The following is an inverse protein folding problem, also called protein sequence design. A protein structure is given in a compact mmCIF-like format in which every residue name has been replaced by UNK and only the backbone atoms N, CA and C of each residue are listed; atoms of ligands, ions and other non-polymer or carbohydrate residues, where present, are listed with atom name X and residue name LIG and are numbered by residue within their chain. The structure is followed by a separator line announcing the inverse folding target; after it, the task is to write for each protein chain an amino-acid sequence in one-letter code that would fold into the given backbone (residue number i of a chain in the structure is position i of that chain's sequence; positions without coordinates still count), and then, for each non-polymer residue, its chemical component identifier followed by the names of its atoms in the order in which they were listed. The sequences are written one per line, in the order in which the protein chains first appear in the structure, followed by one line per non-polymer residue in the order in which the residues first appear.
data_IF_040863817641
#
_entry.id   IF_040863817641
#
_cell.length_a   1.000
_cell.length_b   1.000
_cell.length_c   1.000
_cell.angle_alpha   90.00
_cell.angle_beta   90.00
_cell.angle_gamma   90.00
#
_symmetry.space_group_name_H-M   'P 1'
#
loop_
_entity.id
_entity.type
_entity.pdbx_description
1 polymer ?
#
# COMPACT_ATOMS: atom_id res chain seq x y z
N UNK A 1 -6.43 56.56 -32.32
CA UNK A 1 -5.56 56.05 -32.01
C UNK A 1 -5.60 54.02 -32.58
N UNK A 2 -5.45 54.20 -33.38
CA UNK A 2 -5.52 53.05 -34.34
C UNK A 2 -4.18 53.04 -35.42
N UNK A 3 -3.81 53.94 -36.18
CA UNK A 3 -3.33 54.82 -36.97
C UNK A 3 -1.42 54.52 -36.58
N UNK A 4 -1.39 54.49 -35.23
CA UNK A 4 -0.11 53.99 -34.79
C UNK A 4 0.45 52.47 -34.55
N UNK A 5 -0.53 51.82 -34.80
CA UNK A 5 -0.31 50.39 -34.59
C UNK A 5 0.02 49.73 -36.01
N UNK A 6 -0.89 50.95 -36.82
CA UNK A 6 -0.88 50.04 -38.40
C UNK A 6 0.57 50.39 -38.75
N UNK A 7 1.32 51.37 -37.82
CA UNK A 7 2.61 52.10 -38.48
C UNK A 7 3.85 50.74 -37.65
N UNK A 8 3.51 50.13 -36.21
CA UNK A 8 4.89 49.73 -35.93
C UNK A 8 4.25 48.21 -37.07
N UNK A 9 3.39 47.62 -37.03
CA UNK A 9 3.24 46.35 -37.51
C UNK A 9 3.92 46.55 -39.20
N UNK A 10 4.18 47.27 -40.08
CA UNK A 10 4.80 47.50 -41.24
C UNK A 10 6.28 47.54 -41.39
N UNK A 11 7.03 47.98 -40.04
CA UNK A 11 7.97 48.13 -39.87
C UNK A 11 8.92 47.30 -39.23
N UNK A 12 7.95 46.13 -37.73
CA UNK A 12 8.40 44.77 -37.79
C UNK A 12 7.51 43.52 -38.27
N UNK A 13 7.15 43.76 -39.21
CA UNK A 13 6.47 42.17 -40.23
C UNK A 13 7.27 41.48 -39.69
N UNK A 14 7.79 41.10 -40.15
CA UNK A 14 8.37 39.83 -39.35
C UNK A 14 8.20 38.79 -38.05
N UNK A 15 8.62 40.06 -37.21
CA UNK A 15 8.57 39.55 -35.95
C UNK A 15 6.65 38.90 -35.53
N UNK A 16 6.03 40.03 -36.01
CA UNK A 16 4.91 39.85 -35.58
C UNK A 16 4.36 38.95 -36.81
N UNK A 17 4.75 38.12 -37.85
CA UNK A 17 4.55 36.98 -38.68
C UNK A 17 4.97 35.76 -37.43
N UNK A 18 6.38 35.53 -37.36
CA UNK A 18 6.69 34.50 -36.18
C UNK A 18 5.72 34.65 -34.71
N UNK A 19 4.95 35.32 -34.41
CA UNK A 19 4.71 35.70 -33.16
C UNK A 19 2.96 34.55 -33.37
N UNK A 20 2.81 35.71 -34.70
CA UNK A 20 1.17 34.86 -35.17
C UNK A 20 1.20 33.57 -35.30
N UNK A 21 2.10 33.29 -35.91
CA UNK A 21 2.57 31.58 -36.65
C UNK A 21 2.84 30.34 -35.20
N UNK A 22 3.83 31.35 -34.12
CA UNK A 22 3.98 30.35 -33.09
C UNK A 22 2.17 30.15 -32.01
N UNK A 23 1.14 31.17 -32.24
CA UNK A 23 -0.08 30.88 -31.32
C UNK A 23 -0.69 30.23 -32.28
N UNK A 24 -0.92 30.51 -33.87
CA UNK A 24 -1.61 29.89 -34.47
C UNK A 24 -1.01 28.04 -34.17
N UNK A 25 0.17 27.55 -34.54
CA UNK A 25 0.62 26.34 -34.36
C UNK A 25 0.26 25.42 -32.67
N UNK A 26 0.86 26.50 -31.87
CA UNK A 26 0.51 26.17 -30.80
C UNK A 26 -0.93 26.23 -30.24
N UNK A 27 -2.15 26.99 -30.42
CA UNK A 27 -3.63 26.59 -30.25
C UNK A 27 -3.76 24.96 -31.04
N UNK A 28 -3.39 25.23 -32.19
CA UNK A 28 -3.32 23.81 -33.36
C UNK A 28 -3.19 22.93 -32.52
N UNK A 29 -2.03 22.99 -32.25
CA UNK A 29 -0.96 21.67 -31.27
C UNK A 29 -2.57 21.06 -30.29
N UNK A 30 -2.92 22.67 -29.63
CA UNK A 30 -3.66 22.18 -27.79
C UNK A 30 -4.99 21.73 -28.25
N UNK A 31 -5.35 22.31 -29.10
CA UNK A 31 -6.79 21.82 -29.67
C UNK A 31 -6.80 20.06 -30.34
N UNK A 32 -5.69 19.86 -31.20
CA UNK A 32 -5.80 18.33 -30.96
C UNK A 32 -5.29 17.36 -29.83
N UNK A 33 -4.63 17.43 -29.38
CA UNK A 33 -4.26 17.23 -27.95
C UNK A 33 -5.39 17.18 -26.74
N UNK A 34 -6.42 17.60 -27.10
CA UNK A 34 -7.66 18.06 -25.99
C UNK A 34 -8.68 17.40 -26.62
N UNK A 35 -8.87 17.34 -28.05
CA UNK A 35 -9.49 16.20 -29.11
C UNK A 35 -9.11 14.74 -28.89
N UNK A 36 -7.97 14.64 -28.96
CA UNK A 36 -7.32 13.34 -28.58
C UNK A 36 -7.27 12.61 -27.20
N UNK A 37 -7.50 13.51 -26.30
CA UNK A 37 -7.87 12.89 -24.77
C UNK A 37 -9.29 12.22 -24.39
N UNK A 38 -9.99 13.52 -25.09
CA UNK A 38 -11.48 13.31 -25.04
C UNK A 38 -12.06 12.13 -25.65
N UNK A 39 -11.09 12.07 -26.97
CA UNK A 39 -11.69 10.81 -27.51
C UNK A 39 -11.58 9.86 -27.20
N UNK A 40 -10.20 9.73 -26.41
CA UNK A 40 -9.88 8.27 -25.40
C UNK A 40 -10.54 8.18 -24.12
N UNK A 41 -10.67 9.66 -23.41
CA UNK A 41 -11.37 9.33 -22.56
C UNK A 41 -12.99 8.87 -22.81
N UNK A 42 -13.88 9.15 -23.94
CA UNK A 42 -14.94 8.64 -24.87
C UNK A 42 -14.86 6.99 -25.00
N UNK A 43 -13.54 6.82 -25.93
CA UNK A 43 -13.07 5.25 -25.72
C UNK A 43 -12.91 4.45 -24.88
N UNK A 44 -12.55 5.04 -23.44
CA UNK A 44 -12.20 4.65 -22.77
C UNK A 44 -13.55 4.33 -21.49
N UNK A 45 -14.74 5.23 -21.93
CA UNK A 45 -15.90 5.27 -21.15
C UNK A 45 -16.73 3.94 -22.19
N UNK A 46 -16.92 4.44 -23.06
CA UNK A 46 -17.37 3.81 -24.38
C UNK A 46 -17.19 2.10 -24.09
N UNK A 47 -15.99 1.73 -24.18
CA UNK A 47 -15.49 0.77 -23.88
C UNK A 47 -15.85 -0.36 -22.63
N UNK A 48 -16.10 0.92 -21.47
CA UNK A 48 -16.53 0.17 -20.45
C UNK A 48 -18.12 -0.18 -19.81
N UNK A 49 -18.89 0.91 -21.07
CA UNK A 49 -19.98 0.76 -20.98
C UNK A 49 -20.34 -0.53 -22.09
N UNK A 50 -19.77 -0.48 -23.14
CA UNK A 50 -20.06 -2.06 -23.91
C UNK A 50 -19.39 -3.37 -23.68
N UNK A 51 -19.13 -2.94 -22.50
CA UNK A 51 -18.68 -4.40 -21.98
C UNK A 51 -19.05 -4.31 -20.36
N UNK A 52 -19.93 -3.38 -20.14
CA UNK A 52 -20.92 -3.39 -18.59
C UNK A 52 -22.08 -4.17 -18.65
N UNK A 53 -21.49 -5.62 -18.90
CA UNK A 53 -22.80 -6.96 -18.41
C UNK A 53 -23.05 -6.97 -16.98
N UNK A 54 -22.16 -6.28 -16.34
CA UNK A 54 -22.63 -6.14 -14.87
C UNK A 54 -23.71 -6.55 -14.33
N UNK A 55 -24.82 -5.66 -14.95
CA UNK A 55 -26.40 -5.51 -14.50
C UNK A 55 -26.71 -6.87 -14.65
N UNK A 56 -26.32 -7.93 -14.83
CA UNK A 56 -26.70 -9.29 -15.12
C UNK A 56 -25.72 -10.20 -14.49
N UNK A 57 -24.19 -10.07 -14.07
CA UNK A 57 -23.05 -10.63 -13.70
C UNK A 57 -23.50 -10.50 -11.90
N UNK A 58 -24.07 -11.66 -11.40
CA UNK A 58 -24.15 -11.63 -9.82
C UNK A 58 -23.14 -12.41 -9.28
N UNK A 59 -22.97 -11.53 -8.44
CA UNK A 59 -21.53 -12.13 -7.45
C UNK A 59 -22.08 -12.75 -6.20
N UNK A 60 -21.84 -14.07 -6.03
CA UNK A 60 -22.20 -15.08 -5.03
C UNK A 60 -20.86 -14.94 -4.27
N UNK A 61 -21.17 -15.24 -2.82
CA UNK A 61 -20.07 -14.98 -2.03
C UNK A 61 -20.17 -16.41 -0.93
N UNK A 62 -19.38 -16.59 -0.17
CA UNK A 62 -19.89 -17.72 1.37
C UNK A 62 -20.41 -16.72 2.19
N UNK A 63 -21.41 -17.50 2.74
CA UNK A 63 -21.64 -17.05 4.05
C UNK A 63 -20.87 -16.00 5.18
N UNK A 64 -21.26 -15.39 5.68
CA UNK A 64 -20.65 -14.56 6.78
C UNK A 64 -19.71 -13.65 5.43
N UNK A 65 -19.11 -14.13 4.55
CA UNK A 65 -18.26 -13.11 4.13
C UNK A 65 -17.85 -11.24 4.03
N UNK A 66 -19.75 -10.81 3.97
CA UNK A 66 -20.40 -9.26 4.11
C UNK A 66 -19.43 -8.76 5.01
N UNK A 67 -18.76 -7.92 4.52
CA UNK A 67 -18.08 -6.42 5.55
C UNK A 67 -19.22 -5.88 6.49
N UNK A 68 -18.84 -5.47 7.60
CA UNK A 68 -19.49 -4.23 8.16
C UNK A 68 -19.81 -3.05 7.39
N UNK A 69 -18.86 -2.70 6.86
CA UNK A 69 -18.62 -1.30 5.72
C UNK A 69 -19.75 -1.76 4.59
N UNK A 70 -20.03 -2.93 3.89
CA UNK A 70 -20.55 -3.06 2.72
C UNK A 70 -22.04 -3.31 3.28
N UNK A 71 -22.32 -3.38 4.01
CA UNK A 71 -23.78 -3.76 5.05
C UNK A 71 -24.08 -2.83 5.21
N UNK A 72 -23.44 -1.41 6.02
CA UNK A 72 -23.78 -0.39 5.63
C UNK A 72 -23.73 0.88 4.45
N UNK A 73 -22.93 0.62 3.47
CA UNK A 73 -22.75 0.97 2.08
C UNK A 73 -23.27 0.85 0.78
N UNK A 74 -23.69 -0.72 0.94
CA UNK A 74 -24.04 -1.34 -0.24
C UNK A 74 -23.22 -1.46 -1.20
N UNK A 75 -21.78 -1.27 -0.85
CA UNK A 75 -20.85 -1.28 -1.35
C UNK A 75 -19.84 -2.46 -1.29
N UNK A 76 -19.69 -3.53 -2.50
CA UNK A 76 -18.38 -4.10 -2.21
C UNK A 76 -17.06 -3.22 -2.30
N UNK A 77 -16.28 -4.00 -1.66
CA UNK A 77 -14.74 -3.10 -1.13
C UNK A 77 -13.92 -3.68 -2.52
N UNK A 78 -13.47 -2.26 -3.28
CA UNK A 78 -12.32 -2.95 -4.25
C UNK A 78 -10.96 -4.32 -3.97
N UNK A 79 -11.02 -5.03 -4.63
CA UNK A 79 -10.12 -6.03 -4.79
C UNK A 79 -10.45 -6.75 -3.25
N UNK A 80 -11.80 -7.29 -3.38
CA UNK A 80 -12.19 -8.03 -1.97
C UNK A 80 -11.96 -9.29 -2.22
N UNK A 81 -11.23 -9.74 -2.95
CA UNK A 81 -10.93 -11.14 -3.36
C UNK A 81 -9.84 -11.37 -2.76
N UNK A 82 -8.95 -10.54 -2.63
CA UNK A 82 -7.69 -10.38 -1.93
C UNK A 82 -7.47 -10.71 -0.44
N UNK A 83 -8.10 -10.31 0.13
CA UNK A 83 -8.83 -10.33 1.47
C UNK A 83 -9.24 -11.34 2.12
N UNK A 84 -10.39 -12.20 1.38
CA UNK A 84 -11.36 -13.40 1.90
C UNK A 84 -10.54 -14.47 1.65
N UNK A 85 -11.04 -15.17 3.59
CA UNK A 85 -10.52 -16.82 3.44
C UNK A 85 -11.53 -17.58 3.20
N UNK A 86 -11.40 -18.61 2.17
CA UNK A 86 -12.33 -19.84 1.24
C UNK A 86 -13.64 -18.94 0.70
N UNK A 87 -14.35 -20.17 -0.04
CA UNK A 87 -15.24 -19.58 -1.21
C UNK A 87 -16.14 -20.29 -0.68
N UNK A 88 -16.50 -21.03 -1.98
CA UNK A 88 -17.35 -21.26 -2.54
C UNK A 88 -16.95 -23.17 -2.76
N UNK A 89 -18.16 -24.07 -1.96
CA UNK A 89 -17.18 -25.83 -2.51
C UNK A 89 -17.57 -25.80 -4.27
N UNK A 90 -17.36 -26.61 -4.48
CA UNK A 90 -17.30 -27.09 -6.02
C UNK A 90 -18.81 -27.70 -6.05
N UNK A 91 -19.20 -27.96 -5.45
CA UNK A 91 -20.65 -28.71 -5.12
C UNK A 91 -21.78 -27.46 -5.34
N UNK A 92 -21.77 -26.45 -4.48
CA UNK A 92 -22.14 -25.53 -4.30
C UNK A 92 -22.06 -24.50 -5.67
N UNK A 93 -20.98 -24.51 -6.17
CA UNK A 93 -20.82 -23.97 -7.77
C UNK A 93 -21.66 -24.66 -8.78
N UNK A 94 -21.17 -26.42 -8.99
CA UNK A 94 -22.39 -27.16 -9.71
C UNK A 94 -23.83 -26.52 -9.39
N UNK A 95 -24.44 -26.41 -8.08
CA UNK A 95 -25.80 -26.53 -7.61
C UNK A 95 -25.99 -25.18 -8.40
N UNK A 96 -24.89 -23.97 -8.67
CA UNK A 96 -25.63 -22.40 -8.69
C UNK A 96 -25.59 -22.73 -10.48
N UNK A 97 -24.65 -23.30 -11.34
CA UNK A 97 -24.60 -23.86 -12.45
C UNK A 97 -25.98 -24.65 -13.18
N UNK A 98 -26.62 -25.13 -12.26
CA UNK A 98 -27.37 -25.79 -12.24
C UNK A 98 -28.50 -24.94 -12.48
N UNK A 99 -28.72 -23.33 -12.14
CA UNK A 99 -30.20 -22.75 -11.67
C UNK A 99 -30.70 -22.02 -13.05
N UNK A 100 -32.26 -22.58 -12.82
CA UNK A 100 -33.05 -21.92 -14.29
C UNK A 100 -32.41 -20.30 -14.37
N UNK A 101 -32.35 -20.06 -14.77
CA UNK A 101 -32.09 -17.90 -15.73
C UNK A 101 -30.34 -18.53 -15.49
N UNK A 102 -29.30 -19.27 -14.98
CA UNK A 102 -27.85 -19.07 -15.25
C UNK A 102 -27.06 -19.45 -16.45
N UNK A 103 -26.99 -18.33 -17.15
CA UNK A 103 -26.11 -18.82 -18.60
C UNK A 103 -24.76 -19.33 -18.22
N UNK A 104 -23.94 -19.16 -17.65
CA UNK A 104 -22.24 -19.14 -17.51
C UNK A 104 -22.31 -19.00 -15.66
N UNK A 105 -21.35 -19.72 -14.79
CA UNK A 105 -20.65 -19.81 -13.60
C UNK A 105 -18.97 -19.64 -13.43
N UNK A 106 -18.88 -18.80 -13.82
CA UNK A 106 -17.42 -18.51 -13.86
C UNK A 106 -17.03 -18.27 -12.53
N UNK A 107 -16.32 -19.63 -11.83
CA UNK A 107 -15.54 -19.52 -10.48
C UNK A 107 -14.41 -18.84 -10.63
N UNK A 108 -13.94 -17.54 -9.05
CA UNK A 108 -13.11 -17.15 -9.62
C UNK A 108 -12.04 -16.90 -8.39
N UNK A 109 -10.95 -17.83 -7.70
CA UNK A 109 -10.20 -17.78 -6.75
C UNK A 109 -8.82 -17.06 -6.90
N UNK A 110 -8.87 -16.75 -5.16
CA UNK A 110 -7.18 -16.00 -5.46
C UNK A 110 -6.38 -17.04 -5.22
N UNK A 111 -4.91 -17.54 -5.42
CA UNK A 111 -4.25 -18.77 -5.36
C UNK A 111 -2.92 -17.84 -4.73
N UNK A 112 -2.93 -16.43 -4.18
CA UNK A 112 -1.77 -15.95 -3.28
C UNK A 112 -1.80 -14.90 -3.57
N UNK A 113 -0.92 -14.52 -2.25
CA UNK A 113 -0.94 -13.07 -2.15
C UNK A 113 0.79 -12.32 -2.38
N UNK A 114 1.09 -11.99 -3.11
CA UNK A 114 2.50 -11.40 -3.09
C UNK A 114 2.32 -10.15 -2.12
N UNK A 115 3.34 -9.96 -0.52
CA UNK A 115 3.49 -8.73 0.02
C UNK A 115 5.21 -8.48 -0.90
N UNK A 116 4.72 -6.91 -1.38
CA UNK A 116 5.69 -6.29 -1.70
C UNK A 116 6.28 -5.88 -0.54
N UNK A 117 7.76 -6.21 0.24
CA UNK A 117 8.67 -5.70 0.78
C UNK A 117 9.02 -4.18 0.29
N UNK A 118 8.32 -3.12 1.06
CA UNK A 118 8.88 -1.20 0.31
C UNK A 118 10.04 -1.51 1.77
N UNK A 119 11.25 -0.86 2.00
CA UNK A 119 11.94 0.00 2.49
C UNK A 119 12.14 1.32 2.10
N UNK A 120 12.28 2.23 3.11
CA UNK A 120 12.53 3.44 3.43
C UNK A 120 13.52 3.44 4.12
N UNK A 121 14.18 4.25 4.12
CA UNK A 121 15.73 4.94 4.81
C UNK A 121 15.23 6.01 5.32
N UNK A 122 14.88 6.13 6.57
CA UNK A 122 15.00 7.46 7.04
C UNK A 122 16.41 8.18 7.83
N UNK A 123 16.67 9.26 7.63
CA UNK A 123 17.82 9.54 8.82
C UNK A 123 17.30 10.41 10.07
N UNK A 124 18.11 9.56 11.23
CA UNK A 124 17.39 9.71 12.60
C UNK A 124 18.36 10.50 13.14
N UNK A 125 19.28 11.13 12.57
CA UNK A 125 20.80 11.32 13.19
C UNK A 125 20.82 12.36 14.16
N UNK A 126 19.88 13.22 13.21
CA UNK A 126 19.15 14.41 14.02
C UNK A 126 17.93 14.10 15.39
N UNK A 127 17.88 13.44 15.47
CA UNK A 127 17.06 12.38 16.74
C UNK A 127 17.80 12.00 17.79
N UNK A 128 19.42 11.61 17.34
CA UNK A 128 19.91 10.76 18.11
C UNK A 128 20.33 11.71 19.14
N UNK A 129 20.79 11.72 20.75
CA UNK A 129 21.69 12.36 21.53
C UNK A 129 23.04 11.71 21.49
N UNK A 130 23.64 12.40 21.05
CA UNK A 130 25.12 11.63 20.86
C UNK A 130 26.20 11.87 22.18
N UNK A 131 25.58 12.54 23.26
CA UNK A 131 26.29 12.27 24.79
C UNK A 131 25.63 11.12 25.36
N UNK A 132 24.31 10.30 24.70
CA UNK A 132 23.92 9.57 25.57
C UNK A 132 24.73 7.81 25.18
N UNK A 133 25.32 7.10 26.38
CA UNK A 133 25.87 5.89 26.63
C UNK A 133 25.06 4.88 26.17
N UNK A 134 23.39 4.70 26.36
CA UNK A 134 22.01 4.15 25.74
C UNK A 134 21.01 5.23 25.64
N UNK A 135 20.25 4.63 24.90
CA UNK A 135 19.34 5.47 24.36
C UNK A 135 17.49 4.39 23.28
N UNK A 136 16.52 5.01 23.94
CA UNK A 136 15.73 3.78 22.95
C UNK A 136 14.64 4.58 22.38
N UNK A 137 14.91 4.68 21.09
CA UNK A 137 13.95 5.42 19.93
C UNK A 137 12.74 4.62 19.47
N UNK A 138 11.59 4.93 19.69
CA UNK A 138 10.26 4.48 19.24
C UNK A 138 9.61 5.19 18.23
N UNK A 139 10.11 4.67 16.81
CA UNK A 139 9.11 4.86 15.51
C UNK A 139 8.24 5.07 15.31
N UNK A 140 7.12 6.17 15.04
CA UNK A 140 5.77 6.19 14.62
C UNK A 140 5.68 6.31 13.51
N UNK A 141 5.24 5.01 13.01
CA UNK A 141 5.00 5.07 11.75
C UNK A 141 3.50 5.52 11.06
N UNK A 142 3.71 6.44 10.44
CA UNK A 142 1.74 6.53 9.38
C UNK A 142 2.24 6.53 8.22
N UNK A 143 1.21 5.32 7.68
CA UNK A 143 1.22 5.41 5.72
C UNK A 143 0.05 6.22 5.65
N UNK A 144 0.33 6.79 4.57
CA UNK A 144 -0.34 7.70 3.68
C UNK A 144 -0.81 7.03 2.10
N UNK A 145 -1.91 6.66 1.66
CA UNK A 145 -2.46 5.95 0.30
C UNK A 145 -3.22 6.69 -0.28
N UNK A 146 -3.20 6.40 -1.46
CA UNK A 146 -4.56 6.98 -2.48
C UNK A 146 -4.61 8.60 -2.38
N UNK A 147 -3.36 9.36 -2.42
CA UNK A 147 -3.39 10.61 -2.52
C UNK A 147 -3.85 11.31 -0.84
N UNK A 148 -3.24 10.64 0.15
CA UNK A 148 -3.67 10.57 0.86
C UNK A 148 -5.27 10.56 1.67
N UNK A 149 -6.12 10.21 1.13
CA UNK A 149 -7.12 9.28 1.06
C UNK A 149 -7.50 8.27 2.48
N UNK A 150 -6.27 7.32 2.12
CA UNK A 150 -6.05 6.45 2.83
C UNK A 150 -4.96 7.06 4.10
N UNK A 151 -5.92 6.47 5.74
CA UNK A 151 -4.39 6.85 6.30
C UNK A 151 -4.45 5.51 7.00
N UNK A 152 -3.34 5.18 7.66
CA UNK A 152 -3.33 3.55 7.93
C UNK A 152 -2.04 3.75 9.13
N UNK A 153 -2.27 3.57 10.98
CA UNK A 153 -1.13 3.88 11.46
C UNK A 153 -0.73 3.10 11.51
N UNK A 154 0.74 2.42 11.71
CA UNK A 154 1.08 0.54 11.95
C UNK A 154 1.16 0.21 13.26
N UNK A 155 0.28 -0.34 13.54
CA UNK A 155 -0.41 -1.25 14.40
C UNK A 155 0.99 -1.90 15.90
N UNK A 156 2.07 -1.43 15.78
CA UNK A 156 3.20 -2.53 16.51
C UNK A 156 3.98 -0.88 16.88
N UNK A 157 4.49 -0.91 17.77
CA UNK A 157 5.55 -0.55 18.13
C UNK A 157 6.92 -1.20 18.52
N UNK A 158 7.28 -0.64 17.59
CA UNK A 158 9.05 -0.45 17.30
C UNK A 158 9.73 -0.20 18.52
N UNK A 159 10.35 -0.53 18.65
CA UNK A 159 11.59 0.21 19.42
C UNK A 159 13.20 -0.33 19.30
N UNK A 160 14.31 0.94 19.01
CA UNK A 160 15.48 0.80 18.35
C UNK A 160 16.12 0.94 19.55
N UNK A 161 16.85 0.13 20.38
CA UNK A 161 17.67 0.49 21.25
C UNK A 161 19.30 0.42 20.74
N UNK A 162 19.55 2.25 21.02
CA UNK A 162 21.22 2.70 21.04
C UNK A 162 22.28 2.62 22.01
N UNK A 163 23.28 2.05 21.38
CA UNK A 163 24.66 1.69 23.19
C UNK A 163 25.32 1.67 22.17
N UNK A 164 26.56 2.24 22.84
CA UNK A 164 27.83 2.94 22.70
C UNK A 164 28.88 1.22 22.74
N UNK A 165 28.26 0.90 23.93
CA UNK A 165 28.72 0.02 24.77
C UNK A 165 28.95 -1.79 23.53
N UNK A 166 30.01 -2.31 23.75
CA UNK A 166 29.98 -3.60 22.84
C UNK A 166 28.98 -4.43 23.16
N UNK A 167 27.81 -4.68 22.18
CA UNK A 167 26.86 -5.48 22.75
C UNK A 167 27.51 -6.89 21.96
N UNK A 168 27.22 -8.34 22.88
CA UNK A 168 27.49 -9.53 22.66
C UNK A 168 26.42 -9.90 22.14
N UNK A 169 26.02 -10.28 20.32
CA UNK A 169 24.91 -10.51 19.62
C UNK A 169 24.47 -12.00 20.57
N UNK A 170 23.27 -12.49 21.32
CA UNK A 170 22.67 -14.14 21.35
C UNK A 170 23.23 -15.21 20.62
N UNK A 171 23.16 -16.17 20.75
CA UNK A 171 23.63 -17.53 19.45
C UNK A 171 22.44 -17.54 19.36
N UNK A 172 21.68 -17.45 17.70
CA UNK A 172 20.74 -17.59 17.03
C UNK A 172 20.80 -18.90 16.52
N UNK A 173 20.17 -19.80 17.05
CA UNK A 173 19.80 -21.46 16.71
C UNK A 173 18.61 -21.28 16.49
N UNK A 174 18.07 -21.68 15.46
CA UNK A 174 16.75 -22.31 15.15
C UNK A 174 16.23 -23.66 15.46
N UNK A 175 15.71 -24.01 16.66
CA UNK A 175 16.10 -25.42 17.05
C UNK A 175 14.61 -26.11 17.42
N UNK A 176 13.63 -25.21 15.98
CA UNK A 176 12.20 -26.39 15.41
C UNK A 176 12.61 -25.94 13.81
N UNK A 177 12.73 -27.20 13.84
CA UNK A 177 12.48 -27.66 12.24
C UNK A 177 11.04 -26.97 11.87
N UNK A 178 10.20 -26.18 11.61
CA UNK A 178 9.04 -25.50 11.21
C UNK A 178 8.14 -25.89 11.95
N UNK A 179 6.68 -25.38 12.06
CA UNK A 179 5.99 -23.66 11.93
C UNK A 179 5.69 -23.17 13.34
N UNK A 180 6.88 -22.97 14.20
CA UNK A 180 6.87 -22.16 14.96
C UNK A 180 7.82 -21.13 15.39
N UNK A 181 7.02 -20.12 15.04
CA UNK A 181 7.85 -18.77 14.71
C UNK A 181 8.48 -18.24 16.46
N UNK A 182 9.06 -18.85 17.48
CA UNK A 182 9.90 -19.09 18.82
C UNK A 182 10.93 -18.81 18.31
N UNK A 183 11.40 -17.24 17.78
CA UNK A 183 13.13 -17.55 18.35
C UNK A 183 13.39 -17.47 19.56
N UNK A 184 14.32 -18.70 19.94
CA UNK A 184 14.74 -19.28 21.02
C UNK A 184 16.22 -18.62 20.89
N UNK A 185 16.35 -17.58 21.84
CA UNK A 185 18.08 -16.73 21.55
C UNK A 185 18.33 -16.98 23.06
N UNK A 186 19.45 -17.93 22.75
CA UNK A 186 20.66 -17.85 24.06
C UNK A 186 21.27 -17.09 24.33
N UNK A 187 22.03 -17.30 25.43
CA UNK A 187 23.24 -15.99 25.67
C UNK A 187 23.60 -16.86 26.83
N UNK A 188 25.30 -17.33 26.93
CA UNK A 188 25.78 -18.28 27.99
C UNK A 188 25.15 -18.98 28.25
N UNK A 189 24.56 -20.17 27.26
CA UNK A 189 23.73 -21.53 27.83
C UNK A 189 22.14 -21.09 28.57
N UNK A 190 21.80 -20.15 28.46
CA UNK A 190 20.40 -19.75 28.90
C UNK A 190 19.52 -19.19 28.01
N UNK A 191 18.47 -19.59 28.27
CA UNK A 191 17.25 -19.25 27.17
C UNK A 191 16.89 -17.83 27.53
N UNK A 192 17.13 -16.89 26.75
CA UNK A 192 16.57 -15.41 26.64
C UNK A 192 15.10 -15.10 26.43
N UNK A 193 14.13 -16.47 26.13
CA UNK A 193 12.82 -16.24 25.67
C UNK A 193 11.80 -15.77 27.09
N UNK A 194 12.38 -16.63 28.43
CA UNK A 194 11.78 -16.23 29.87
C UNK A 194 12.65 -14.40 29.65
N UNK A 195 12.87 -14.14 29.35
CA UNK A 195 13.43 -12.20 29.65
C UNK A 195 12.83 -11.53 28.76
N UNK A 196 12.60 -11.99 27.62
CA UNK A 196 11.93 -11.03 26.56
C UNK A 196 10.11 -11.46 26.75
N UNK A 197 9.22 -12.77 27.39
CA UNK A 197 8.01 -12.56 27.45
C UNK A 197 7.68 -11.91 28.98
N UNK A 198 8.89 -11.54 29.99
CA UNK A 198 8.87 -10.58 31.37
C UNK A 198 8.80 -9.16 31.51
N UNK A 199 10.02 -8.78 30.11
CA UNK A 199 9.74 -7.15 29.55
C UNK A 199 8.17 -6.71 28.75
N UNK A 200 7.80 -7.75 27.87
CA UNK A 200 6.52 -7.55 27.61
C UNK A 200 5.09 -7.63 28.18
N UNK A 201 5.29 -8.56 29.47
CA UNK A 201 4.60 -8.85 30.57
C UNK A 201 4.38 -7.86 31.47
N UNK A 202 5.82 -6.51 31.50
CA UNK A 202 6.08 -5.92 32.58
C UNK A 202 6.57 -6.07 33.77
N UNK A 203 7.08 -7.16 33.87
CA UNK A 203 8.08 -7.55 35.05
C UNK A 203 9.10 -7.56 35.03
N UNK A 204 9.96 -6.64 35.82
CA UNK A 204 11.26 -6.33 35.58
C UNK A 204 12.23 -7.98 36.53
N UNK A 205 12.81 -8.09 35.60
CA UNK A 205 13.43 -9.74 35.61
C UNK A 205 15.10 -9.71 36.41
N UNK A 206 15.10 -10.44 37.77
CA UNK A 206 16.00 -10.51 38.61
C UNK A 206 17.51 -10.40 38.01
N UNK A 207 18.33 -9.53 37.29
CA UNK A 207 19.91 -9.84 37.03
C UNK A 207 20.43 -10.22 38.31
N UNK A 208 20.66 -11.40 38.93
CA UNK A 208 21.43 -12.05 39.49
C UNK A 208 23.24 -11.80 39.35
N UNK A 209 23.51 -10.94 39.76
CA UNK A 209 24.92 -10.78 39.49
C UNK A 209 26.07 -11.77 39.22
N UNK A 210 27.21 -12.33 38.41
CA UNK A 210 28.00 -13.71 38.77
C UNK A 210 28.43 -13.28 40.01
N UNK A 211 28.54 -14.11 40.96
CA UNK A 211 29.70 -14.43 42.09
C UNK A 211 30.96 -14.39 41.11
N UNK A 212 32.11 -13.19 41.70
CA UNK A 212 33.64 -13.79 41.30
C UNK A 212 34.31 -14.60 41.70
N UNK A 213 34.85 -15.06 41.51
CA UNK A 213 35.70 -16.45 41.94
C UNK A 213 37.23 -15.87 42.09
#
# INVERSE_FOLDING_TARGET
MHGMITGQLRRQSVRTLTLLLGVLVAATGFTLLTGSVATSRLRVEASADATFRAAYDILVRPAGARSAREASAGQVRPNFLSGQFGGITSEQWRQIAGMRGVEIAAPVAMLGRVQARTHARGDVTGQIDAAADRQVLRPRNTWRTDRALSVAQEPGATYVYLTGNPVVPPDAGSTRRYPDWSHLYTYKGRALTDVGLAITGGATPALKRPRTR
#
